data_IF_819008215834
#
_entry.id   IF_819008215834
#
_cell.length_a   1.000
_cell.length_b   1.000
_cell.length_c   1.000
_cell.angle_alpha   90.00
_cell.angle_beta   90.00
_cell.angle_gamma   90.00
#
_symmetry.space_group_name_H-M   'P 1'
#
loop_
_entity.id
_entity.type
_entity.pdbx_description
1 polymer ?
#
# COMPACT_ATOMS: atom_id res chain seq x y z
N UNK A 1 -5.16 7.49 10.62
CA UNK A 1 -5.96 7.86 9.51
C UNK A 1 -5.66 9.40 8.98
N UNK A 2 -5.85 9.41 7.91
CA UNK A 2 -5.61 10.78 7.51
C UNK A 2 -6.53 11.61 6.35
N UNK A 3 -6.71 12.57 5.90
CA UNK A 3 -7.29 13.10 4.79
C UNK A 3 -7.44 13.20 3.40
N UNK A 4 -8.00 12.33 2.38
CA UNK A 4 -7.54 12.40 1.11
C UNK A 4 -8.28 14.18 0.79
N UNK A 5 -7.71 14.20 -0.43
CA UNK A 5 -7.77 15.65 -0.96
C UNK A 5 -8.19 15.30 -2.66
N UNK A 6 -9.84 15.22 -2.86
CA UNK A 6 -9.21 15.40 -4.61
C UNK A 6 -9.78 17.03 -5.10
N UNK A 7 -8.90 17.60 -5.99
CA UNK A 7 -8.69 18.79 -6.33
C UNK A 7 -9.48 18.40 -7.92
N UNK A 8 -10.42 19.73 -7.90
CA UNK A 8 -11.24 19.41 -9.01
C UNK A 8 -10.58 19.74 -10.21
N UNK A 9 -10.48 19.45 -11.64
CA UNK A 9 -9.93 19.71 -12.79
C UNK A 9 -8.47 19.24 -13.01
N UNK A 10 -8.32 18.85 -12.28
CA UNK A 10 -6.67 18.59 -12.30
C UNK A 10 -6.37 17.38 -13.19
N UNK A 11 -7.59 16.58 -13.79
CA UNK A 11 -7.10 15.38 -14.77
C UNK A 11 -6.40 13.58 -14.29
N UNK A 12 -6.11 14.41 -12.84
CA UNK A 12 -5.30 13.54 -11.86
C UNK A 12 -5.95 12.28 -11.45
N UNK A 13 -5.60 11.02 -11.38
CA UNK A 13 -6.69 10.29 -9.99
C UNK A 13 -6.66 10.74 -8.62
N UNK A 14 -7.40 11.12 -8.22
CA UNK A 14 -7.69 11.32 -6.50
C UNK A 14 -6.86 9.87 -5.42
N UNK A 15 -7.20 9.00 -6.47
CA UNK A 15 -5.88 8.31 -5.77
C UNK A 15 -5.38 6.86 -6.68
N UNK A 16 -4.91 6.56 -6.82
CA UNK A 16 -4.14 5.54 -7.82
C UNK A 16 -4.37 4.01 -7.33
N UNK A 17 -4.11 3.46 -8.48
CA UNK A 17 -4.41 1.70 -7.63
C UNK A 17 -3.63 0.93 -6.67
N UNK A 18 -3.87 1.07 -5.53
CA UNK A 18 -3.31 0.26 -4.62
C UNK A 18 -3.97 -0.87 -3.87
N UNK A 19 -3.06 -1.27 -2.73
CA UNK A 19 -3.93 -1.79 -2.01
C UNK A 19 -3.09 -1.04 0.02
N UNK A 20 -4.03 -0.90 0.86
CA UNK A 20 -3.44 -0.04 1.71
C UNK A 20 -2.51 -0.74 2.93
N UNK A 21 -1.37 -0.10 3.72
CA UNK A 21 -0.69 -0.44 4.13
C UNK A 21 -1.49 -0.58 5.43
N UNK A 22 -2.84 -1.24 5.83
CA UNK A 22 -3.51 -1.44 6.69
C UNK A 22 -4.59 -2.91 6.46
N UNK A 23 -4.59 -3.41 7.18
CA UNK A 23 -5.58 -4.20 7.60
C UNK A 23 -6.98 -3.98 7.24
N UNK A 24 -7.36 -3.41 7.33
CA UNK A 24 -9.08 -2.35 7.21
C UNK A 24 -9.19 -1.25 7.27
N UNK A 25 -9.67 -0.03 6.60
CA UNK A 25 -9.98 1.21 6.68
C UNK A 25 -11.71 1.34 6.39
N UNK A 26 -11.88 2.34 7.16
CA UNK A 26 -13.45 3.29 7.01
C UNK A 26 -12.76 4.10 6.45
N UNK A 27 -13.41 4.09 5.32
CA UNK A 27 -13.47 5.91 4.16
C UNK A 27 -14.69 5.97 4.19
N UNK A 28 -14.35 7.58 5.16
CA UNK A 28 -15.45 8.55 4.77
C UNK A 28 -15.98 9.14 4.51
N UNK A 29 -17.03 10.00 3.08
CA UNK A 29 -17.20 10.82 2.57
C UNK A 29 -17.49 12.21 3.29
N UNK A 30 -16.87 13.65 3.41
CA UNK A 30 -17.38 14.80 3.80
C UNK A 30 -17.43 15.79 3.15
N UNK A 31 -17.38 15.80 1.97
CA UNK A 31 -17.61 16.62 1.15
C UNK A 31 -19.17 16.61 0.62
N UNK A 32 -19.55 17.88 0.01
CA UNK A 32 -20.78 17.63 -0.81
C UNK A 32 -20.65 16.64 -2.13
N UNK A 33 -21.13 15.93 -2.49
CA UNK A 33 -20.95 14.94 -3.73
C UNK A 33 -21.77 15.05 -4.61
N UNK A 34 -23.19 15.38 -4.78
CA UNK A 34 -24.50 15.07 -5.31
C UNK A 34 -24.18 15.25 -6.74
N UNK A 35 -23.79 16.33 -7.22
CA UNK A 35 -23.31 17.14 -8.58
C UNK A 35 -21.85 16.65 -8.53
N UNK A 36 -21.17 16.28 -8.05
CA UNK A 36 -19.57 15.49 -8.57
C UNK A 36 -18.98 14.70 -9.60
N UNK A 37 -19.10 15.09 -10.89
CA UNK A 37 -18.43 14.38 -11.68
C UNK A 37 -17.03 13.77 -11.91
N UNK A 38 -16.73 12.55 -11.55
CA UNK A 38 -15.63 11.59 -11.10
C UNK A 38 -15.25 11.74 -9.46
N UNK A 39 -14.31 11.61 -9.55
CA UNK A 39 -13.99 11.18 -7.54
C UNK A 39 -14.58 9.49 -7.48
N UNK A 40 -15.14 8.89 -8.31
CA UNK A 40 -15.30 7.60 -8.13
C UNK A 40 -14.61 6.56 -7.51
N UNK A 41 -14.94 5.72 -6.54
CA UNK A 41 -14.08 4.59 -5.87
C UNK A 41 -14.50 3.19 -6.57
N UNK A 42 -13.51 3.38 -7.27
CA UNK A 42 -13.21 1.80 -7.95
C UNK A 42 -12.63 0.63 -7.28
N UNK A 43 -13.20 -0.58 -7.58
CA UNK A 43 -12.66 -2.05 -6.75
C UNK A 43 -12.62 -2.89 -7.24
N UNK A 44 -11.60 -3.82 -7.44
CA UNK A 44 -11.37 -5.09 -8.09
C UNK A 44 -12.16 -6.14 -7.75
N UNK A 45 -12.92 -6.72 -8.31
CA UNK A 45 -14.18 -7.76 -7.92
C UNK A 45 -12.99 -8.77 -7.96
N UNK A 46 -11.84 -9.16 -7.06
CA UNK A 46 -10.90 -10.40 -7.29
C UNK A 46 -10.07 -10.21 -6.06
N UNK A 47 -10.19 -11.78 -5.69
CA UNK A 47 -9.35 -11.61 -4.40
C UNK A 47 -7.61 -12.00 -4.76
N UNK A 48 -6.68 -11.16 -3.99
CA UNK A 48 -5.14 -11.69 -4.06
C UNK A 48 -4.57 -12.28 -2.79
N UNK A 49 -5.23 -13.71 -2.68
CA UNK A 49 -4.22 -14.88 -1.60
C UNK A 49 -2.68 -14.82 -1.69
N UNK A 50 -2.25 -14.78 -2.91
CA UNK A 50 -1.05 -14.87 -3.48
C UNK A 50 0.08 -13.82 -2.96
N UNK A 51 -0.46 -12.41 -2.42
CA UNK A 51 -0.20 -11.35 -2.21
C UNK A 51 0.77 -10.82 -3.75
N UNK A 52 0.87 -11.55 -4.49
CA UNK A 52 1.78 -11.29 -6.18
C UNK A 52 1.34 -10.81 -7.03
N UNK A 53 -0.34 -11.13 -7.09
CA UNK A 53 -1.14 -11.26 -8.49
C UNK A 53 -1.73 -9.62 -8.25
N UNK A 54 -1.65 -8.81 -7.88
CA UNK A 54 -1.96 -7.28 -7.93
C UNK A 54 -0.83 -7.02 -8.39
N UNK A 55 0.37 -7.25 -7.70
CA UNK A 55 1.55 -6.31 -8.65
C UNK A 55 1.82 -6.92 -10.03
N UNK A 56 1.39 -7.97 -10.24
CA UNK A 56 1.34 -8.02 -11.65
C UNK A 56 -0.12 -7.40 -12.51
N UNK A 57 -1.06 -7.18 -12.16
CA UNK A 57 -2.55 -6.16 -12.53
C UNK A 57 -1.90 -4.49 -12.31
N UNK A 58 -1.28 -4.33 -11.85
CA UNK A 58 -0.61 -3.25 -11.09
C UNK A 58 0.16 -2.98 -12.14
N UNK A 59 0.98 -3.64 -13.10
CA UNK A 59 2.56 -3.74 -14.04
C UNK A 59 1.06 -3.44 -15.48
N UNK A 60 0.57 -4.61 -15.68
CA UNK A 60 -0.23 -5.06 -16.73
C UNK A 60 -1.73 -4.42 -17.05
N UNK A 61 -2.11 -3.64 -16.02
CA UNK A 61 -3.51 -2.88 -16.28
C UNK A 61 -4.53 -3.70 -15.48
N UNK A 62 -5.22 -2.93 -14.78
CA UNK A 62 -6.33 -3.73 -13.88
C UNK A 62 -7.54 -3.72 -15.04
N UNK A 63 -7.96 -5.19 -15.25
CA UNK A 63 -9.31 -5.53 -16.43
C UNK A 63 -10.04 -4.94 -15.66
N UNK A 64 -10.53 -3.83 -16.69
CA UNK A 64 -11.75 -2.84 -16.24
C UNK A 64 -13.33 -3.99 -16.49
N UNK A 65 -13.63 -5.38 -16.89
CA UNK A 65 -14.23 -5.84 -16.14
C UNK A 65 -14.98 -6.22 -15.36
N UNK A 66 -13.87 -6.87 -14.75
CA UNK A 66 -13.87 -6.65 -13.12
C UNK A 66 -13.76 -5.98 -12.27
N UNK A 67 -13.50 -4.57 -12.82
CA UNK A 67 -14.03 -3.35 -11.99
C UNK A 67 -15.43 -2.44 -11.71
N UNK A 68 -15.69 -2.71 -10.22
CA UNK A 68 -16.96 -2.37 -9.93
C UNK A 68 -16.30 -0.97 -9.10
N UNK A 69 -17.34 0.06 -9.28
CA UNK A 69 -17.71 1.77 -9.00
C UNK A 69 -18.67 1.22 -7.66
N UNK A 70 -17.70 1.95 -6.53
CA UNK A 70 -18.57 2.10 -5.84
C UNK A 70 -19.27 3.64 -5.19
N UNK A 71 -20.54 4.08 -4.56
CA UNK A 71 -21.55 4.64 -4.89
C UNK A 71 -21.36 4.79 -3.58
N UNK A 72 -21.26 6.38 -2.93
CA UNK A 72 -21.30 7.11 -1.95
C UNK A 72 -22.66 7.72 -2.06
N UNK A 73 -23.88 7.54 -1.05
CA UNK A 73 -25.37 8.18 -0.78
C UNK A 73 -24.88 9.90 -0.59
N UNK A 74 -24.10 9.91 -0.04
CA UNK A 74 -23.42 11.78 0.40
C UNK A 74 -22.20 11.97 1.31
N UNK A 75 -22.52 12.90 1.46
CA UNK A 75 -21.53 13.09 3.13
C UNK A 75 -22.12 12.38 4.44
N UNK A 76 -21.14 12.01 5.37
CA UNK A 76 -20.82 11.62 5.91
C UNK A 76 -21.59 9.85 6.03
N UNK A 77 -21.57 9.41 4.75
CA UNK A 77 -21.65 7.81 4.50
C UNK A 77 -20.27 7.03 4.01
N UNK A 78 -19.96 6.38 4.43
CA UNK A 78 -18.54 5.52 5.12
C UNK A 78 -18.42 4.26 4.00
N UNK A 79 -17.43 3.68 3.68
CA UNK A 79 -17.44 1.98 3.42
C UNK A 79 -16.27 1.78 4.77
N UNK A 80 -16.45 0.75 4.88
CA UNK A 80 -15.68 -0.44 5.63
C UNK A 80 -14.95 -1.36 4.42
N UNK A 81 -13.77 -1.97 4.33
CA UNK A 81 -12.85 -2.58 3.52
C UNK A 81 -11.48 -3.11 4.25
N UNK A 82 -11.87 -4.82 3.58
CA UNK A 82 -10.26 -5.00 3.78
C UNK A 82 -9.20 -4.21 3.40
N UNK A 83 -8.53 -2.97 3.52
CA UNK A 83 -7.80 -2.50 3.03
C UNK A 83 -6.58 -2.94 1.64
N UNK A 84 -5.55 -3.79 3.26
CA UNK A 84 -4.40 -4.47 2.73
C UNK A 84 -4.75 -5.66 1.54
N UNK A 85 -6.68 -5.89 1.25
CA UNK A 85 -6.69 -7.15 0.46
C UNK A 85 -7.29 -7.02 -1.12
N UNK A 86 -8.26 -5.79 -0.65
CA UNK A 86 -9.02 -5.13 -1.83
C UNK A 86 -7.87 -4.12 -2.55
N UNK A 87 -7.49 -4.46 -3.97
CA UNK A 87 -7.29 -3.60 -5.36
C UNK A 87 -8.24 -2.41 -5.34
N UNK A 88 -7.84 -1.01 -5.26
CA UNK A 88 -8.64 0.03 -5.43
C UNK A 88 -7.73 1.24 -6.12
N UNK A 89 -9.24 2.31 -7.01
CA UNK A 89 -8.29 3.53 -6.58
C UNK A 89 -9.46 4.52 -6.92
N UNK A 90 -9.38 6.20 -6.59
CA UNK A 90 -10.25 6.96 -6.94
C UNK A 90 -9.85 7.81 -8.26
N UNK A 91 -10.83 7.76 -9.04
CA UNK A 91 -11.27 8.37 -10.40
C UNK A 91 -10.92 9.63 -9.82
N UNK A 92 -10.14 10.59 -11.45
CA UNK A 92 -9.85 11.86 -10.70
C UNK A 92 -11.24 13.10 -11.03
N UNK A 93 -11.41 13.87 -9.88
CA UNK A 93 -12.41 14.70 -9.70
C UNK A 93 -12.72 15.92 -11.08
N UNK A 94 -13.63 15.50 -12.14
CA UNK A 94 -13.62 16.37 -13.12
C UNK A 94 -14.55 17.76 -13.23
N UNK A 95 -15.79 17.54 -12.72
CA UNK A 95 -16.29 18.80 -12.09
C UNK A 95 -16.70 18.69 -10.71
N UNK A 96 -17.44 19.62 -9.77
CA UNK A 96 -17.66 19.59 -8.65
C UNK A 96 -17.79 21.17 -7.95
N UNK A 97 -18.69 21.24 -7.14
CA UNK A 97 -18.90 22.93 -6.22
C UNK A 97 -17.30 23.15 -5.68
N UNK A 98 -16.53 21.83 -4.94
CA UNK A 98 -15.71 22.05 -3.97
C UNK A 98 -15.16 20.59 -4.09
N UNK A 99 -13.59 20.81 -3.88
CA UNK A 99 -13.25 19.32 -3.73
C UNK A 99 -13.21 18.43 -3.25
N UNK A 100 -13.12 17.21 -3.82
CA UNK A 100 -13.52 15.53 -2.70
C UNK A 100 -12.98 15.54 -1.57
N UNK A 101 -13.58 15.85 -0.56
CA UNK A 101 -12.46 15.29 1.04
C UNK A 101 -13.22 13.78 1.23
N UNK A 102 -12.35 13.20 1.59
CA UNK A 102 -12.39 11.84 2.05
C UNK A 102 -11.94 11.39 3.83
N UNK A 103 -12.26 10.96 5.14
CA UNK A 103 -11.17 11.11 6.04
C UNK A 103 -11.41 9.38 6.06
N UNK A 104 -10.17 8.75 6.48
CA UNK A 104 -9.62 7.83 6.17
C UNK A 104 -9.21 7.41 8.08
N UNK A 105 -10.19 6.38 8.04
CA UNK A 105 -9.54 5.49 9.69
C UNK A 105 -8.81 4.17 9.20
N UNK A 106 -8.00 3.86 9.81
CA UNK A 106 -7.42 2.70 9.77
C UNK A 106 -7.66 1.56 10.91
N UNK A 107 -7.79 0.84 10.80
CA UNK A 107 -7.62 -0.17 11.91
C UNK A 107 -6.55 -1.49 11.61
N UNK A 108 -6.49 -2.23 12.49
CA UNK A 108 -5.66 -3.63 12.19
C UNK A 108 -5.96 -4.63 13.09
N UNK A 109 -5.64 -5.84 12.96
CA UNK A 109 -6.18 -6.84 13.32
C UNK A 109 -5.91 -7.14 14.56
N UNK A 110 -6.51 -7.91 15.64
CA UNK A 110 -5.79 -7.66 17.42
C UNK A 110 -4.98 -8.88 17.67
N UNK A 111 -4.94 -9.71 16.40
CA UNK A 111 -3.73 -11.44 16.19
C UNK A 111 -2.37 -10.62 16.36
N UNK A 112 -1.83 -9.87 16.85
CA UNK A 112 -0.19 -10.07 16.90
C UNK A 112 0.28 -10.65 16.12
N UNK A 113 0.19 -12.00 16.10
CA UNK A 113 1.07 -13.15 15.35
C UNK A 113 0.60 -13.44 13.84
N UNK A 114 -0.20 -13.03 13.00
CA UNK A 114 -0.89 -12.59 11.79
C UNK A 114 0.39 -11.30 11.31
N UNK A 115 0.62 -12.00 9.95
CA UNK A 115 1.61 -10.84 9.28
C UNK A 115 0.80 -9.43 9.63
N UNK A 116 1.45 -8.56 9.78
CA UNK A 116 1.43 -6.97 9.59
C UNK A 116 1.41 -6.49 7.90
N UNK A 117 0.12 -5.93 7.50
CA UNK A 117 0.42 -5.02 6.11
C UNK A 117 1.02 -3.68 6.34
N UNK A 118 1.58 -3.11 7.61
CA UNK A 118 2.07 -1.62 7.81
C UNK A 118 3.41 -1.36 7.33
N UNK A 119 3.40 -1.02 6.21
CA UNK A 119 4.32 -0.21 5.20
C UNK A 119 5.33 1.03 6.25
N UNK A 120 6.23 0.88 6.54
CA UNK A 120 6.96 1.89 6.78
C UNK A 120 7.38 3.24 5.76
N UNK A 121 7.74 2.87 4.76
CA UNK A 121 7.37 3.82 3.44
C UNK A 121 6.11 4.55 2.82
N UNK A 122 5.30 4.05 3.47
CA UNK A 122 3.97 4.52 3.11
C UNK A 122 3.56 5.87 3.57
N UNK A 123 4.33 5.80 4.84
CA UNK A 123 3.99 7.29 5.41
C UNK A 123 5.19 8.39 5.47
N UNK A 124 6.62 8.01 4.78
CA UNK A 124 7.02 8.79 3.82
C UNK A 124 7.01 9.28 3.17
N UNK A 125 6.07 8.57 1.87
CA UNK A 125 5.63 9.25 0.55
C UNK A 125 5.14 10.50 0.11
N UNK A 126 5.44 11.16 -0.81
CA UNK A 126 5.13 11.97 -1.22
C UNK A 126 3.51 12.27 -0.89
N UNK A 127 2.66 12.99 -0.38
CA UNK A 127 1.47 13.28 -0.39
C UNK A 127 0.95 12.90 1.58
N UNK A 128 1.49 12.69 2.01
CA UNK A 128 1.59 12.42 3.81
C UNK A 128 2.37 13.85 4.32
N UNK A 129 2.25 14.74 4.67
CA UNK A 129 2.71 16.01 5.49
C UNK A 129 3.02 16.34 6.93
N UNK A 130 3.17 14.82 7.01
CA UNK A 130 3.35 14.37 8.67
C UNK A 130 4.72 15.67 9.19
N UNK A 131 5.01 16.01 10.09
CA UNK A 131 6.59 16.06 10.85
C UNK A 131 6.84 14.71 10.77
N UNK A 132 8.28 15.25 10.61
CA UNK A 132 9.60 14.50 10.51
C UNK A 132 9.84 13.08 11.87
N UNK A 133 9.05 13.72 13.10
CA UNK A 133 9.66 13.13 14.02
C UNK A 133 8.34 12.12 14.30
N UNK A 134 7.23 12.44 13.69
CA UNK A 134 5.52 11.82 14.06
C UNK A 134 6.07 9.94 13.40
N UNK A 135 6.22 9.85 12.09
CA UNK A 135 6.18 8.89 11.33
C UNK A 135 7.33 7.82 12.16
N UNK A 136 8.35 7.64 12.51
CA UNK A 136 9.36 7.01 13.09
C UNK A 136 8.61 6.98 14.44
N UNK A 137 8.39 7.63 15.49
CA UNK A 137 7.54 7.48 17.09
C UNK A 137 6.01 6.60 16.29
N UNK A 138 5.32 6.74 15.86
CA UNK A 138 4.37 6.13 15.31
C UNK A 138 4.31 5.09 15.15
N UNK A 139 5.15 4.40 14.04
CA UNK A 139 5.42 3.27 13.82
C UNK A 139 6.06 2.26 14.73
N UNK A 140 7.00 3.69 15.33
CA UNK A 140 7.37 2.76 16.27
C UNK A 140 6.47 1.99 17.46
N UNK A 141 5.62 3.16 18.10
CA UNK A 141 4.66 2.74 18.80
C UNK A 141 3.58 1.83 18.18
N UNK A 142 3.19 1.41 17.25
CA UNK A 142 2.67 -0.20 16.19
C UNK A 142 3.06 -0.70 16.79
N UNK A 143 4.68 -1.18 16.06
CA UNK A 143 5.58 -2.34 16.71
C UNK A 143 5.60 -3.03 18.15
N UNK A 144 5.60 -1.59 18.85
CA UNK A 144 6.05 -1.81 20.21
C UNK A 144 4.51 -2.47 21.03
N UNK A 145 3.24 -2.23 20.30
CA UNK A 145 2.16 -2.83 21.06
C UNK A 145 1.58 -4.07 20.28
N UNK A 146 2.19 -4.57 19.23
CA UNK A 146 2.27 -5.56 18.49
C UNK A 146 3.25 -6.69 19.39
N UNK A 147 4.16 -6.16 19.71
CA UNK A 147 5.66 -6.99 20.84
C UNK A 147 5.06 -7.41 21.44
N UNK A 148 4.47 -5.97 22.35
CA UNK A 148 3.80 -6.45 23.77
C UNK A 148 2.84 -7.36 23.82
N UNK A 149 2.36 -7.58 22.50
CA UNK A 149 0.88 -8.34 22.34
C UNK A 149 1.30 -9.52 22.53
N UNK A 150 2.40 -10.14 21.82
CA UNK A 150 3.34 -11.58 21.76
C UNK A 150 4.13 -11.67 22.78
N UNK A 151 4.32 -10.99 23.36
CA UNK A 151 5.07 -11.02 25.18
C UNK A 151 3.92 -11.61 25.97
N UNK A 152 2.66 -11.13 25.72
CA UNK A 152 2.02 -11.13 26.74
C UNK A 152 1.09 -12.54 26.50
N UNK A 153 1.09 -13.06 25.87
CA UNK A 153 0.88 -14.39 25.27
C UNK A 153 1.49 -15.52 25.61
N UNK A 154 3.02 -15.20 26.01
CA UNK A 154 3.84 -16.00 26.57
C UNK A 154 3.04 -16.06 28.22
N UNK A 155 2.79 -14.90 29.04
CA UNK A 155 3.20 -14.22 30.22
C UNK A 155 1.71 -15.18 30.51
N UNK A 156 0.75 -14.96 30.18
CA UNK A 156 -0.69 -14.43 30.38
C UNK A 156 -1.54 -16.05 29.66
N UNK A 157 -1.00 -16.86 28.41
CA UNK A 157 -2.14 -17.84 27.97
C UNK A 157 -1.51 -18.72 27.75
N UNK A 158 -0.06 -18.72 27.45
CA UNK A 158 0.68 -20.25 27.04
C UNK A 158 0.30 -21.22 28.07
N UNK A 159 -0.20 -22.21 28.13
CA UNK A 159 -0.37 -23.58 28.97
C UNK A 159 1.23 -24.25 29.34
N UNK A 160 1.21 -24.50 30.21
CA UNK A 160 2.21 -25.49 30.73
C UNK A 160 2.27 -26.69 30.01
N UNK A 161 3.42 -27.52 29.46
CA UNK A 161 3.47 -28.14 28.16
C UNK A 161 4.07 -27.68 26.83
N UNK A 162 4.09 -26.56 26.80
CA UNK A 162 4.29 -25.45 25.27
C UNK A 162 6.09 -26.32 25.11
N UNK A 163 6.24 -26.59 24.43
CA UNK A 163 7.72 -27.08 24.02
C UNK A 163 8.79 -25.52 23.82
N UNK A 164 10.05 -25.84 24.31
CA UNK A 164 10.92 -24.84 23.88
C UNK A 164 10.66 -24.22 22.64
N UNK A 165 10.99 -25.53 21.42
CA UNK A 165 10.38 -24.81 20.06
C UNK A 165 9.12 -24.26 19.90
N UNK A 166 8.00 -24.18 20.55
CA UNK A 166 6.81 -23.45 20.23
C UNK A 166 7.41 -21.80 21.00
N UNK A 167 8.10 -21.72 21.80
CA UNK A 167 8.50 -20.28 23.15
C UNK A 167 9.35 -19.82 22.00
N UNK A 168 10.73 -20.77 21.96
CA UNK A 168 11.81 -20.03 21.31
C UNK A 168 10.85 -19.12 19.55
N UNK A 169 10.39 -19.72 19.14
CA UNK A 169 9.87 -19.32 17.65
C UNK A 169 9.41 -18.08 18.01
N UNK A 170 8.00 -17.69 19.04
CA UNK A 170 7.25 -16.70 19.32
C UNK A 170 8.78 -15.51 19.62
N UNK A 171 9.14 -15.95 20.63
CA UNK A 171 10.53 -14.88 21.17
C UNK A 171 11.67 -14.62 19.56
N UNK A 172 11.94 -15.41 18.53
CA UNK A 172 12.28 -15.30 17.95
C UNK A 172 11.92 -14.33 16.68
N UNK A 173 10.35 -14.64 16.18
CA UNK A 173 9.48 -13.66 15.42
C UNK A 173 9.63 -12.29 16.03
N UNK A 174 9.49 -12.14 17.62
CA UNK A 174 9.38 -11.13 17.56
C UNK A 174 10.50 -9.95 17.74
N UNK A 175 11.68 -10.60 18.34
CA UNK A 175 13.02 -10.17 17.58
C UNK A 175 13.07 -9.80 16.55
N UNK A 176 12.43 -10.79 15.68
CA UNK A 176 12.91 -10.03 14.01
C UNK A 176 12.12 -8.71 13.67
N UNK A 177 10.90 -9.00 14.76
CA UNK A 177 9.84 -8.05 14.21
C UNK A 177 10.19 -6.38 14.53
N UNK A 178 11.17 -6.02 16.13
CA UNK A 178 11.68 -5.20 16.40
C UNK A 178 13.19 -5.14 15.24
N UNK A 179 14.04 -5.97 15.30
CA UNK A 179 15.23 -5.99 14.54
C UNK A 179 15.12 -4.91 12.92
N UNK A 180 13.79 -5.30 12.46
CA UNK A 180 12.97 -5.28 11.04
C UNK A 180 12.63 -3.78 10.97
N UNK A 181 12.29 -3.32 12.02
CA UNK A 181 11.35 -1.92 12.28
C UNK A 181 12.31 -1.30 12.51
N UNK A 182 13.78 -1.21 13.10
CA UNK A 182 14.29 -0.31 13.69
C UNK A 182 15.30 -0.11 12.03
N UNK A 183 15.67 -1.42 11.67
CA UNK A 183 16.25 -1.42 10.12
C UNK A 183 15.10 -0.55 9.55
N UNK A 184 14.13 -0.38 9.15
CA UNK A 184 13.05 1.05 8.78
C UNK A 184 13.30 2.15 8.78
N UNK A 185 13.74 2.40 10.12
CA UNK A 185 13.49 3.59 11.04
C UNK A 185 14.74 4.62 10.90
N UNK A 186 15.81 3.36 10.98
CA UNK A 186 17.75 3.93 10.01
C UNK A 186 17.71 4.13 9.17
N UNK A 187 16.62 4.11 8.04
CA UNK A 187 16.86 4.20 6.27
C UNK A 187 17.46 3.49 6.14
N UNK A 188 17.95 2.11 6.51
CA UNK A 188 19.07 1.16 6.42
C UNK A 188 17.70 0.04 5.99
N UNK A 189 17.07 -0.24 5.48
CA UNK A 189 16.02 -1.11 4.76
C UNK A 189 15.29 -0.01 4.22
N UNK A 190 14.41 -0.65 3.22
CA UNK A 190 13.26 -0.19 2.76
C UNK A 190 12.08 -1.48 2.53
N UNK A 191 10.52 -0.94 2.90
CA UNK A 191 9.67 -2.02 2.65
C UNK A 191 8.43 -1.68 1.66
N UNK A 192 8.79 -0.92 0.34
CA UNK A 192 8.07 -0.04 -0.56
C UNK A 192 6.82 -0.93 -0.64
N UNK A 193 5.71 0.25 -1.00
CA UNK A 193 4.31 -0.76 -1.57
C UNK A 193 4.74 -0.42 -2.87
N UNK A 194 4.09 -1.94 -3.81
CA UNK A 194 4.05 -1.07 -5.37
C UNK A 194 2.93 -0.42 -5.70
N UNK A 195 3.56 1.20 -5.51
CA UNK A 195 3.05 1.90 -6.48
C UNK A 195 3.70 2.19 -7.92
N UNK A 196 2.32 2.29 -8.92
CA UNK A 196 3.32 2.38 -10.06
C UNK A 196 3.58 3.95 -10.22
N UNK A 197 4.86 4.22 -10.31
CA UNK A 197 5.63 5.53 -10.69
C UNK A 197 5.18 6.07 -12.74
N UNK A 198 4.61 6.56 -12.63
CA UNK A 198 4.25 7.20 -13.61
C UNK A 198 5.70 8.00 -14.69
N UNK A 199 7.04 7.79 -13.82
CA UNK A 199 7.98 8.85 -14.15
C UNK A 199 8.85 7.82 -15.40
N UNK A 200 8.13 6.76 -15.87
CA UNK A 200 8.98 5.78 -16.90
C UNK A 200 8.57 6.00 -18.19
N UNK A 201 7.35 6.88 -18.24
CA UNK A 201 6.17 6.57 -19.87
C UNK A 201 6.23 8.04 -20.16
N UNK A 202 7.65 8.60 -20.18
CA UNK A 202 7.64 9.77 -21.42
C UNK A 202 9.08 9.46 -22.14
N UNK A 203 8.65 8.63 -23.45
CA UNK A 203 9.00 8.21 -24.66
C UNK A 203 9.31 9.37 -25.19
N UNK A 204 10.39 10.61 -24.79
CA UNK A 204 11.03 11.31 -26.18
C UNK A 204 12.21 10.48 -26.47
N UNK A 205 12.56 9.87 -27.12
CA UNK A 205 13.37 9.76 -27.62
C UNK A 205 13.98 10.76 -28.51
N UNK A 206 15.23 11.14 -27.43
CA UNK A 206 16.69 11.76 -28.11
C UNK A 206 17.30 11.43 -29.26
N UNK A 207 16.98 11.73 -30.06
CA UNK A 207 17.54 11.21 -31.73
C UNK A 207 19.32 12.49 -31.23
N UNK A 208 20.37 11.49 -31.33
CA UNK A 208 21.52 11.75 -31.13
C UNK A 208 21.90 11.14 -32.40
N UNK A 209 22.19 11.70 -33.46
CA UNK A 209 23.05 11.37 -34.63
C UNK A 209 24.55 11.71 -34.41
N UNK A 210 24.95 9.89 -34.37
CA UNK A 210 26.37 9.78 -34.57
C UNK A 210 26.65 8.70 -35.36
N UNK A 211 26.99 9.39 -36.19
CA UNK A 211 27.44 8.10 -37.39
C UNK A 211 29.02 7.48 -37.80
N UNK A 212 29.12 6.34 -37.54
CA UNK A 212 30.73 5.27 -37.60
C UNK A 212 30.70 4.47 -37.66
N UNK A 213 30.67 3.73 -38.61
CA UNK A 213 31.58 2.19 -39.00
C UNK A 213 30.99 1.05 -38.35
N UNK A 214 31.05 -0.07 -39.83
CA UNK A 214 30.73 -1.21 -39.81
C UNK A 214 31.88 -1.94 -39.43
N UNK A 215 31.37 -3.63 -39.10
CA UNK A 215 31.86 -4.65 -38.17
C UNK A 215 31.38 -5.52 -37.82
N UNK A 216 30.93 -7.06 -38.84
CA UNK A 216 30.13 -8.07 -38.60
C UNK A 216 31.09 -8.70 -37.21
N UNK A 217 30.06 -9.90 -36.52
CA UNK A 217 30.40 -10.63 -35.70
C UNK A 217 29.04 -11.42 -35.47
N UNK A 218 28.89 -12.89 -35.69
CA UNK A 218 27.70 -13.95 -35.83
C UNK A 218 27.23 -14.10 -34.00
N UNK A 219 26.16 -14.13 -33.57
CA UNK A 219 26.01 -14.81 -32.58
C UNK A 219 26.61 -16.09 -32.30
N UNK A 220 27.69 -16.09 -30.83
CA UNK A 220 27.70 -17.91 -30.68
C UNK A 220 26.55 -18.17 -29.23
N UNK A 221 26.02 -18.99 -29.25
CA UNK A 221 24.74 -19.82 -28.45
C UNK A 221 24.99 -20.52 -27.17
N UNK A 222 25.49 -20.32 -26.38
CA UNK A 222 25.91 -21.11 -25.15
C UNK A 222 24.34 -21.20 -24.09
N UNK A 223 24.06 -22.43 -24.29
CA UNK A 223 23.26 -22.85 -23.59
C UNK A 223 24.07 -23.59 -22.22
N UNK A 224 23.32 -22.73 -21.02
CA UNK A 224 23.41 -23.71 -19.69
C UNK A 224 22.12 -24.19 -19.43
N UNK A 225 22.62 -25.51 -18.75
CA UNK A 225 21.46 -25.99 -18.25
C UNK A 225 22.37 -26.47 -16.87
N UNK A 226 21.04 -25.82 -15.69
CA UNK A 226 20.80 -26.13 -14.36
C UNK A 226 19.57 -26.07 -14.43
#
# INVERSE_FOLDING_TARGET
GHTNVGQVATGQPVDKWHVDSTDYVLITIISDIEEMKGGLLRVLQQPDSSGGHFQELLLKGVPQELVETVKYTGPGYAIFMQGSKILHAVTPVLEAREPRYSLVNSYMTRDVFLRDPTKYHTFLSKGFDDRKDVVPLEYARHKAWRVKGQMKYILDEMAPGATSEEIAKIMETTSEELKASALLIREQQQDNAAFVDDEKTDGRAEAKRGAGRKGGMQPVTVRSKL
#
